data_IF_765405746885
#
_entry.id   IF_765405746885
#
_cell.length_a   1.000
_cell.length_b   1.000
_cell.length_c   1.000
_cell.angle_alpha   90.00
_cell.angle_beta   90.00
_cell.angle_gamma   90.00
#
_symmetry.space_group_name_H-M   'P 1'
#
loop_
_entity.id
_entity.type
_entity.pdbx_description
1 polymer ?
#
# COMPACT_ATOMS: atom_id res chain seq x y z
N UNK A 1 -6.95 -4.95 -46.58
CA UNK A 1 -7.12 -3.33 -47.28
C UNK A 1 -6.05 -2.09 -46.18
N UNK A 2 -4.97 -1.80 -46.82
CA UNK A 2 -4.76 -0.69 -46.17
C UNK A 2 -5.75 0.55 -45.94
N UNK A 3 -6.08 0.85 -44.85
CA UNK A 3 -6.94 2.35 -44.96
C UNK A 3 -5.52 3.39 -44.80
N UNK A 4 -5.31 3.64 -45.88
CA UNK A 4 -4.72 5.06 -45.23
C UNK A 4 -5.56 6.60 -44.82
N UNK A 5 -4.51 6.21 -43.80
CA UNK A 5 -5.49 7.59 -42.91
C UNK A 5 -6.09 6.74 -41.51
N UNK A 6 -6.17 5.60 -41.50
CA UNK A 6 -6.50 4.74 -40.34
C UNK A 6 -8.30 4.89 -40.94
N UNK A 7 -8.85 4.22 -39.46
CA UNK A 7 -10.41 3.64 -39.48
C UNK A 7 -10.93 4.69 -39.14
N UNK A 8 -12.17 5.45 -39.91
CA UNK A 8 -13.15 6.72 -39.51
C UNK A 8 -14.28 6.52 -39.83
N UNK A 9 -14.86 5.39 -40.64
CA UNK A 9 -15.98 4.95 -40.70
C UNK A 9 -16.55 3.55 -39.86
N UNK A 10 -18.25 3.15 -39.65
CA UNK A 10 -18.55 2.27 -39.30
C UNK A 10 -18.34 1.03 -39.63
N UNK A 11 -17.71 1.22 -41.29
CA UNK A 11 -17.64 -0.03 -42.26
C UNK A 11 -16.03 -0.21 -41.40
N UNK A 12 -14.94 0.35 -41.65
CA UNK A 12 -13.45 0.77 -41.27
C UNK A 12 -13.56 -0.52 -40.16
N UNK A 13 -13.95 0.06 -38.97
CA UNK A 13 -13.85 -0.74 -37.38
C UNK A 13 -15.08 -1.78 -37.39
N UNK A 14 -15.67 -2.13 -38.29
CA UNK A 14 -16.86 -3.85 -38.33
C UNK A 14 -15.72 -4.27 -38.88
N UNK A 15 -15.06 -4.28 -40.36
CA UNK A 15 -14.03 -4.69 -40.79
C UNK A 15 -12.92 -5.38 -40.23
N UNK A 16 -12.06 -4.24 -39.25
CA UNK A 16 -11.12 -4.69 -38.42
C UNK A 16 -12.03 -5.65 -37.56
N UNK A 17 -13.13 -5.90 -37.22
CA UNK A 17 -13.54 -6.97 -36.00
C UNK A 17 -13.69 -6.35 -34.98
N UNK A 18 -13.82 -5.03 -35.06
CA UNK A 18 -13.85 -4.78 -33.64
C UNK A 18 -15.51 -4.25 -32.84
N UNK A 19 -15.81 -4.36 -31.90
CA UNK A 19 -17.01 -4.06 -31.53
C UNK A 19 -17.30 -2.90 -31.52
N UNK A 20 -18.32 -2.06 -32.25
CA UNK A 20 -18.47 -0.91 -32.20
C UNK A 20 -20.21 -0.34 -31.41
N UNK A 21 -20.29 0.42 -30.90
CA UNK A 21 -21.16 1.01 -30.28
C UNK A 21 -21.79 2.02 -30.77
N UNK A 22 -22.80 2.60 -30.95
CA UNK A 22 -23.71 3.59 -31.77
C UNK A 22 -23.96 4.54 -30.56
N UNK A 23 -23.44 5.72 -30.25
CA UNK A 23 -23.44 6.58 -29.42
C UNK A 23 -24.21 8.07 -29.70
N UNK A 24 -24.70 8.74 -28.76
CA UNK A 24 -24.93 10.56 -29.02
C UNK A 24 -25.02 11.22 -27.89
N UNK A 25 -24.40 12.27 -28.06
CA UNK A 25 -23.78 12.76 -27.23
C UNK A 25 -22.50 12.49 -25.97
N UNK A 26 -22.28 11.40 -26.90
CA UNK A 26 -20.58 10.32 -26.06
C UNK A 26 -21.89 9.23 -25.23
N UNK A 27 -22.60 9.22 -25.25
CA UNK A 27 -23.70 8.37 -24.62
C UNK A 27 -24.24 6.90 -25.62
N UNK A 28 -23.94 6.09 -25.07
CA UNK A 28 -24.69 4.83 -26.09
C UNK A 28 -26.06 4.65 -25.78
N UNK A 29 -26.46 4.33 -27.15
CA UNK A 29 -27.75 4.23 -27.33
C UNK A 29 -28.72 2.82 -27.00
N UNK A 30 -27.37 1.83 -26.67
CA UNK A 30 -27.95 0.42 -26.64
C UNK A 30 -27.83 0.38 -25.14
N UNK A 31 -28.71 0.48 -24.36
CA UNK A 31 -28.76 0.05 -23.16
C UNK A 31 -27.51 -1.21 -22.43
N UNK A 32 -27.56 -2.22 -23.01
CA UNK A 32 -26.87 -3.21 -22.86
C UNK A 32 -25.39 -3.62 -23.79
N UNK A 33 -25.04 -2.37 -23.63
CA UNK A 33 -23.79 -2.30 -24.79
C UNK A 33 -22.43 -2.95 -24.39
N UNK A 34 -22.22 -3.23 -22.85
CA UNK A 34 -20.91 -4.10 -22.50
C UNK A 34 -21.67 -5.42 -22.28
N UNK A 35 -22.65 -5.69 -22.93
CA UNK A 35 -22.88 -7.16 -23.34
C UNK A 35 -21.90 -8.18 -24.24
N UNK A 36 -21.44 -8.87 -23.97
CA UNK A 36 -20.38 -10.05 -24.76
C UNK A 36 -20.51 -10.10 -25.98
N UNK A 37 -22.49 -10.66 -25.98
CA UNK A 37 -22.93 -10.71 -27.48
C UNK A 37 -23.47 -10.17 -28.16
N UNK A 38 -22.99 -8.55 -27.83
CA UNK A 38 -23.45 -7.59 -28.57
C UNK A 38 -22.62 -7.38 -30.37
N UNK A 39 -23.84 -7.82 -30.98
CA UNK A 39 -23.26 -7.49 -32.76
C UNK A 39 -24.21 -6.85 -33.36
N UNK A 40 -23.78 -5.82 -33.80
CA UNK A 40 -24.54 -4.51 -34.45
C UNK A 40 -24.30 -4.80 -36.54
N UNK A 41 -24.96 -5.50 -37.30
CA UNK A 41 -24.44 -6.30 -38.44
C UNK A 41 -24.33 -4.43 -39.49
N UNK A 42 -23.90 -4.34 -40.43
CA UNK A 42 -23.73 -3.16 -41.30
C UNK A 42 -25.20 -2.85 -41.99
N UNK A 43 -26.40 -3.25 -41.79
CA UNK A 43 -27.29 -3.64 -42.30
C UNK A 43 -28.24 -2.47 -41.27
N UNK A 44 -27.93 -3.19 -39.83
CA UNK A 44 -28.83 -2.19 -38.68
C UNK A 44 -28.42 -1.07 -38.81
N UNK A 45 -26.94 -1.04 -38.87
CA UNK A 45 -26.06 0.72 -38.73
C UNK A 45 -26.75 1.47 -39.16
N UNK A 46 -26.66 1.07 -40.80
CA UNK A 46 -27.42 1.88 -41.72
C UNK A 46 -28.94 2.28 -41.11
N UNK A 47 -29.83 1.36 -40.95
CA UNK A 47 -31.28 1.56 -40.54
C UNK A 47 -31.30 2.11 -39.56
N UNK A 48 -30.73 2.10 -38.36
CA UNK A 48 -31.02 2.60 -36.90
C UNK A 48 -29.85 3.80 -36.24
N UNK A 49 -28.88 3.49 -37.12
CA UNK A 49 -27.97 3.96 -36.19
C UNK A 49 -27.05 5.36 -37.28
N UNK A 50 -27.31 5.22 -38.18
CA UNK A 50 -26.64 6.16 -39.64
C UNK A 50 -26.39 7.58 -38.60
N UNK A 51 -27.29 7.83 -38.17
CA UNK A 51 -26.69 9.65 -37.51
C UNK A 51 -26.27 9.22 -35.87
N UNK A 52 -25.75 8.04 -35.86
CA UNK A 52 -24.97 8.41 -34.23
C UNK A 52 -23.08 8.63 -34.64
N UNK A 53 -22.49 8.91 -33.58
CA UNK A 53 -21.42 8.68 -33.29
C UNK A 53 -20.77 7.16 -33.16
N UNK A 54 -19.30 7.43 -33.50
CA UNK A 54 -18.74 5.63 -33.44
C UNK A 54 -18.32 5.79 -32.34
N UNK A 55 -18.54 4.26 -31.44
CA UNK A 55 -17.37 4.35 -30.04
C UNK A 55 -16.99 2.75 -30.16
N UNK A 56 -15.76 2.63 -29.55
CA UNK A 56 -15.31 1.43 -29.80
C UNK A 56 -15.17 0.97 -28.60
N UNK A 57 -16.11 -0.21 -28.14
CA UNK A 57 -16.16 -1.28 -27.07
C UNK A 57 -14.24 -2.03 -26.80
N UNK A 58 -13.59 -1.54 -25.72
CA UNK A 58 -12.47 -1.75 -25.21
C UNK A 58 -12.27 -3.91 -25.07
N UNK A 59 -12.78 -4.27 -25.62
CA UNK A 59 -12.56 -5.55 -25.56
C UNK A 59 -11.30 -5.85 -26.79
N UNK A 60 -10.19 -6.27 -26.34
CA UNK A 60 -8.67 -6.71 -26.76
C UNK A 60 -8.48 -5.46 -27.44
N UNK A 61 -8.60 -4.32 -26.96
CA UNK A 61 -7.79 -3.08 -27.43
C UNK A 61 -7.73 -2.41 -26.13
N UNK A 62 -6.27 -1.67 -25.86
CA UNK A 62 -6.14 -0.76 -25.07
C UNK A 62 -5.92 0.62 -25.36
N UNK A 63 -6.91 1.71 -24.68
CA UNK A 63 -6.76 2.98 -24.41
C UNK A 63 -5.71 3.61 -23.60
N UNK A 64 -4.93 4.60 -23.43
CA UNK A 64 -4.44 5.21 -22.66
C UNK A 64 -4.69 6.69 -23.05
N UNK A 65 -5.97 7.00 -21.99
CA UNK A 65 -6.07 8.49 -22.44
C UNK A 65 -5.37 9.18 -20.87
N UNK A 66 -5.32 10.41 -22.33
CA UNK A 66 -4.33 11.22 -21.40
C UNK A 66 -4.83 12.82 -21.68
N UNK A 67 -5.72 13.22 -20.65
CA UNK A 67 -6.04 14.28 -21.39
C UNK A 67 -5.57 16.08 -20.31
N UNK A 68 -4.43 15.42 -19.40
CA UNK A 68 -3.65 16.08 -18.55
C UNK A 68 -2.68 17.00 -19.90
N UNK A 69 -2.11 17.91 -20.10
CA UNK A 69 -1.50 18.78 -20.84
C UNK A 69 0.15 18.60 -20.42
N UNK A 70 -0.15 18.27 -18.67
CA UNK A 70 1.33 18.19 -18.60
C UNK A 70 1.76 16.60 -18.93
N UNK A 71 1.00 15.80 -18.46
CA UNK A 71 1.35 14.44 -18.38
C UNK A 71 1.57 14.15 -20.19
N UNK A 72 1.05 14.74 -21.19
CA UNK A 72 1.49 14.54 -22.88
C UNK A 72 3.06 14.79 -22.84
N UNK A 73 3.57 15.64 -21.82
CA UNK A 73 5.52 15.93 -21.79
C UNK A 73 6.17 14.60 -21.54
N UNK A 74 4.96 13.83 -20.77
CA UNK A 74 6.05 12.53 -20.24
C UNK A 74 5.90 11.41 -21.44
N UNK A 75 4.65 11.06 -21.97
CA UNK A 75 4.58 10.26 -23.20
C UNK A 75 5.31 9.50 -23.62
N UNK A 76 6.31 10.82 -24.44
CA UNK A 76 7.35 10.83 -25.45
C UNK A 76 8.63 10.27 -24.53
N UNK A 77 8.74 10.54 -23.55
CA UNK A 77 10.17 9.68 -22.73
C UNK A 77 9.29 8.53 -22.46
N UNK A 78 8.63 7.82 -22.27
CA UNK A 78 8.40 6.76 -21.39
C UNK A 78 7.36 6.11 -22.28
N UNK A 79 7.17 5.66 -23.24
CA UNK A 79 5.93 5.52 -24.34
C UNK A 79 7.35 5.22 -25.49
N UNK A 80 7.52 4.06 -25.58
CA UNK A 80 8.45 3.64 -26.62
C UNK A 80 8.31 4.11 -28.05
N UNK A 81 6.71 3.27 -28.34
CA UNK A 81 6.32 2.89 -29.33
C UNK A 81 4.92 3.14 -29.25
N UNK A 82 4.41 4.09 -30.10
CA UNK A 82 2.25 4.18 -30.44
C UNK A 82 1.78 4.91 -31.87
N UNK A 83 1.97 3.26 -32.79
CA UNK A 83 1.33 3.70 -34.22
C UNK A 83 -0.21 4.38 -34.33
N UNK A 84 -1.11 4.15 -33.30
CA UNK A 84 -1.82 4.51 -33.54
C UNK A 84 -2.21 5.56 -32.26
N UNK A 85 -2.75 6.72 -32.97
CA UNK A 85 -2.17 8.39 -31.85
C UNK A 85 -3.62 9.06 -32.27
N UNK A 86 -4.84 9.11 -31.65
CA UNK A 86 -5.70 10.33 -32.04
C UNK A 86 -5.84 11.21 -31.11
N UNK A 87 -6.55 12.31 -31.17
CA UNK A 87 -7.26 13.43 -29.91
C UNK A 87 -8.53 14.24 -30.80
N UNK A 88 -8.52 15.64 -30.09
CA UNK A 88 -9.46 16.37 -31.04
C UNK A 88 -8.32 17.88 -31.38
N UNK A 89 -8.58 18.81 -31.99
CA UNK A 89 -7.95 19.73 -31.96
C UNK A 89 -7.80 20.28 -30.98
N UNK A 90 -8.70 20.59 -29.68
CA UNK A 90 -8.55 21.53 -28.32
C UNK A 90 -7.42 20.35 -27.33
N UNK A 91 -7.72 19.18 -27.79
CA UNK A 91 -6.76 17.84 -26.81
C UNK A 91 -5.97 17.17 -27.98
N UNK A 92 -5.22 18.10 -28.88
CA UNK A 92 -4.57 16.42 -29.57
C UNK A 92 -3.90 15.98 -28.71
N UNK A 93 -3.58 14.77 -29.68
CA UNK A 93 -2.89 13.26 -28.64
C UNK A 93 -3.41 13.02 -27.37
N UNK A 94 -4.85 12.93 -27.35
CA UNK A 94 -4.99 11.98 -26.00
C UNK A 94 -5.53 10.61 -25.53
N UNK A 95 -5.57 10.11 -26.88
CA UNK A 95 -5.20 8.67 -27.19
C UNK A 95 -4.59 8.01 -27.56
N UNK A 96 -3.75 6.86 -27.09
CA UNK A 96 -2.78 6.21 -27.59
C UNK A 96 -3.55 4.75 -27.76
N UNK A 97 -3.32 3.82 -28.74
CA UNK A 97 -3.91 2.43 -28.76
C UNK A 97 -2.73 1.98 -29.40
N UNK A 98 -3.30 0.10 -28.40
CA UNK A 98 -2.74 -0.61 -28.49
C UNK A 98 -3.23 -1.85 -28.53
N UNK A 99 -3.01 -3.03 -29.26
CA UNK A 99 -3.78 -4.24 -29.08
C UNK A 99 -3.36 -5.26 -27.71
N UNK A 100 -4.67 -5.29 -26.67
CA UNK A 100 -4.04 -6.55 -25.91
C UNK A 100 -5.59 -6.26 -24.54
N UNK A 101 -5.04 -6.41 -23.38
CA UNK A 101 -5.95 -6.30 -22.38
C UNK A 101 -4.98 -6.01 -21.15
N UNK A 102 -5.96 -4.74 -20.36
CA UNK A 102 -5.25 -4.71 -19.19
C UNK A 102 -6.15 -4.48 -18.03
N UNK A 103 -5.96 -4.79 -17.13
CA UNK A 103 -6.97 -3.62 -15.94
C UNK A 103 -6.84 -2.48 -16.07
N UNK A 104 -7.85 -2.33 -15.52
CA UNK A 104 -8.26 -0.41 -15.40
C UNK A 104 -7.15 0.12 -14.73
N UNK A 105 -6.61 1.18 -14.87
CA UNK A 105 -5.77 2.19 -13.93
C UNK A 105 -6.11 3.47 -14.18
N UNK A 106 -5.94 4.32 -13.21
CA UNK A 106 -6.56 5.59 -13.12
C UNK A 106 -5.61 6.15 -12.06
N UNK A 107 -4.79 7.19 -12.15
CA UNK A 107 -3.75 8.12 -11.59
C UNK A 107 -4.72 9.63 -11.30
N UNK A 108 -4.86 9.62 -9.99
CA UNK A 108 -5.12 11.32 -9.75
C UNK A 108 -4.45 12.17 -8.84
N UNK A 109 -3.79 13.55 -8.35
CA UNK A 109 -3.80 14.17 -7.71
C UNK A 109 -4.56 13.94 -6.43
N UNK A 110 -3.64 13.59 -5.13
CA UNK A 110 -4.28 13.59 -3.94
C UNK A 110 -5.29 14.81 -3.44
N UNK A 111 -5.86 14.74 -2.97
CA UNK A 111 -7.19 16.13 -2.57
C UNK A 111 -6.42 16.95 -2.01
N UNK A 112 -5.16 16.48 -1.08
CA UNK A 112 -4.78 17.79 -0.07
C UNK A 112 -3.96 18.49 -0.85
N UNK A 113 -3.15 17.55 -2.21
CA UNK A 113 -2.39 18.87 -3.03
C UNK A 113 -3.42 19.10 -4.56
N UNK A 114 -4.54 18.92 -4.86
CA UNK A 114 -5.29 19.54 -5.63
C UNK A 114 -5.09 20.93 -6.08
N UNK A 115 -4.84 22.02 -4.68
CA UNK A 115 -4.60 23.24 -4.68
C UNK A 115 -3.48 23.67 -5.14
N UNK A 116 -2.54 22.66 -5.40
CA UNK A 116 -1.17 23.54 -6.10
C UNK A 116 -1.24 22.99 -7.58
N UNK A 117 -2.92 22.48 -7.85
CA UNK A 117 -3.29 22.32 -9.82
C UNK A 117 -4.09 23.19 -9.86
N UNK A 118 -4.27 24.54 -10.54
CA UNK A 118 -4.82 25.52 -10.58
C UNK A 118 -5.46 25.46 -11.78
N UNK A 119 -6.84 25.46 -12.24
CA UNK A 119 -7.84 25.13 -12.97
C UNK A 119 -7.55 23.61 -13.19
N UNK A 120 -7.63 22.79 -12.82
CA UNK A 120 -7.90 21.46 -12.95
C UNK A 120 -8.87 21.07 -14.21
N UNK A 121 -8.78 21.07 -15.85
CA UNK A 121 -9.89 20.87 -16.75
C UNK A 121 -10.81 19.73 -16.33
N UNK A 122 -10.48 18.96 -16.14
CA UNK A 122 -10.77 17.49 -16.33
C UNK A 122 -10.86 16.52 -14.75
N UNK A 123 -11.06 17.75 -13.27
CA UNK A 123 -10.60 16.98 -12.07
C UNK A 123 -9.00 16.55 -11.82
N UNK A 124 -8.79 16.03 -10.77
CA UNK A 124 -7.46 15.42 -10.45
C UNK A 124 -6.74 14.66 -11.42
N UNK A 125 -7.07 13.75 -12.26
CA UNK A 125 -6.70 12.86 -12.72
C UNK A 125 -6.19 13.24 -14.33
N UNK A 126 -4.75 12.67 -13.94
CA UNK A 126 -3.19 12.67 -15.01
C UNK A 126 -3.41 12.11 -15.90
N UNK A 127 -3.61 10.52 -16.04
CA UNK A 127 -3.76 9.54 -16.75
C UNK A 127 -4.79 8.40 -16.60
N UNK A 128 -5.09 8.03 -17.41
CA UNK A 128 -6.16 6.35 -17.38
C UNK A 128 -5.48 5.50 -18.37
N UNK A 129 -5.65 4.07 -18.01
CA UNK A 129 -5.67 3.08 -18.72
C UNK A 129 -7.30 2.63 -18.77
N UNK A 130 -7.48 2.29 -19.71
CA UNK A 130 -8.94 1.93 -19.86
C UNK A 130 -9.18 0.45 -21.09
N UNK A 131 -9.62 -0.33 -20.51
CA UNK A 131 -9.38 -1.65 -21.65
C UNK A 131 -10.51 -2.52 -21.19
N UNK A 132 -11.24 -3.57 -21.76
CA UNK A 132 -12.17 -4.51 -21.34
C UNK A 132 -13.40 -4.48 -21.76
N UNK A 133 -14.29 -5.09 -21.77
CA UNK A 133 -15.92 -4.98 -22.23
C UNK A 133 -16.93 -3.98 -21.81
N UNK A 134 -16.50 -3.71 -20.57
CA UNK A 134 -17.39 -2.40 -19.48
C UNK A 134 -16.62 -0.93 -20.14
N UNK A 135 -15.84 -0.84 -20.84
CA UNK A 135 -15.32 0.66 -20.98
C UNK A 135 -15.37 0.75 -22.88
N UNK A 136 -15.56 1.64 -23.35
CA UNK A 136 -15.42 2.47 -24.61
C UNK A 136 -15.17 3.99 -24.60
N UNK A 137 -14.79 4.12 -25.48
CA UNK A 137 -13.82 5.32 -26.53
C UNK A 137 -14.97 5.46 -27.82
N UNK A 138 -15.46 7.14 -27.57
CA UNK A 138 -15.39 7.82 -29.36
C UNK A 138 -14.14 7.92 -29.97
N UNK A 139 -14.39 7.59 -30.96
CA UNK A 139 -13.31 7.22 -32.19
C UNK A 139 -13.14 7.91 -33.66
N UNK A 140 -12.19 8.20 -33.99
CA UNK A 140 -11.73 9.04 -34.76
C UNK A 140 -12.70 8.95 -36.36
N UNK A 141 -13.46 10.35 -36.81
CA UNK A 141 -14.65 10.20 -37.28
C UNK A 141 -15.71 10.51 -37.38
N UNK A 142 -15.85 10.59 -35.61
CA UNK A 142 -17.06 10.98 -34.87
C UNK A 142 -16.99 12.50 -33.99
N UNK A 143 -18.36 12.91 -34.07
CA UNK A 143 -18.03 14.19 -33.22
C UNK A 143 -17.85 13.92 -31.44
N UNK A 144 -17.31 14.89 -30.87
CA UNK A 144 -17.07 14.72 -29.21
C UNK A 144 -18.33 15.22 -28.04
N UNK A 145 -18.55 14.90 -27.71
CA UNK A 145 -20.22 14.92 -26.88
C UNK A 145 -19.78 16.03 -26.80
N UNK A 146 -18.50 16.81 -26.02
CA UNK A 146 -18.47 17.74 -24.44
C UNK A 146 -17.90 19.63 -25.50
N UNK A 147 -16.96 18.92 -26.52
CA UNK A 147 -16.45 19.73 -27.64
C UNK A 147 -16.99 19.43 -29.17
N UNK A 148 -18.20 20.00 -29.96
CA UNK A 148 -18.63 19.93 -31.13
C UNK A 148 -17.45 19.48 -31.80
N UNK A 149 -16.09 18.91 -31.70
CA UNK A 149 -14.98 18.73 -32.88
C UNK A 149 -15.18 17.41 -32.62
N UNK A 150 -14.52 16.98 -34.12
CA UNK A 150 -14.52 15.57 -34.88
C UNK A 150 -12.79 14.79 -34.04
N UNK A 151 -12.65 14.12 -33.35
CA UNK A 151 -11.57 12.86 -33.26
C UNK A 151 -11.19 12.76 -34.14
N UNK A 152 -9.86 13.05 -34.35
CA UNK A 152 -8.92 12.69 -35.54
C UNK A 152 -8.01 11.46 -35.62
N UNK A 153 -7.44 11.17 -36.07
CA UNK A 153 -5.93 10.29 -36.02
C UNK A 153 -4.90 11.84 -36.09
N UNK A 154 -3.85 11.47 -35.28
CA UNK A 154 -2.79 12.41 -35.06
C UNK A 154 -1.50 11.42 -36.10
N UNK A 155 -1.61 10.01 -35.50
CA UNK A 155 -0.87 9.37 -36.10
C UNK A 155 -1.56 8.03 -36.59
N UNK A 156 -1.82 7.40 -38.10
CA UNK A 156 -2.24 6.14 -38.04
C UNK A 156 -1.44 4.97 -39.06
N UNK A 157 -0.72 3.62 -38.37
CA UNK A 157 -0.26 2.33 -39.28
C UNK A 157 -1.20 1.32 -39.11
N UNK A 158 -1.18 1.09 -37.52
CA UNK A 158 -1.96 0.15 -37.00
C UNK A 158 -1.92 0.14 -35.45
N UNK A 159 -2.89 -0.73 -34.85
CA UNK A 159 -2.87 -1.00 -33.27
C UNK A 159 -2.25 -1.92 -33.40
N UNK A 160 -0.90 -1.85 -32.73
CA UNK A 160 -0.23 -3.16 -32.38
C UNK A 160 -0.28 -3.67 -30.62
N UNK A 161 0.44 -4.57 -30.45
CA UNK A 161 0.64 -5.14 -29.13
C UNK A 161 1.86 -4.11 -28.36
N UNK A 162 1.60 -3.68 -26.98
CA UNK A 162 2.61 -3.10 -26.77
C UNK A 162 4.11 -4.10 -26.70
N UNK A 163 5.31 -3.49 -26.79
CA UNK A 163 6.17 -3.61 -26.53
C UNK A 163 7.43 -3.88 -24.86
N UNK A 164 6.61 -2.92 -24.08
CA UNK A 164 6.98 -2.63 -23.04
C UNK A 164 6.10 -3.25 -22.23
N UNK A 165 6.01 -2.72 -20.73
CA UNK A 165 5.13 -3.10 -19.32
C UNK A 165 4.67 -1.01 -19.35
N UNK A 166 3.24 -1.54 -20.12
CA UNK A 166 2.38 -0.38 -20.17
C UNK A 166 2.37 0.19 -19.09
N UNK A 167 2.11 -0.70 -17.83
CA UNK A 167 1.45 0.22 -16.46
C UNK A 167 2.76 0.35 -16.08
N UNK A 168 3.72 0.02 -15.72
CA UNK A 168 5.27 0.42 -15.49
C UNK A 168 5.11 1.39 -15.88
N UNK A 169 5.34 1.82 -17.30
CA UNK A 169 5.28 3.19 -17.96
C UNK A 169 4.63 4.31 -17.68
N UNK A 170 3.03 3.85 -17.22
CA UNK A 170 1.81 5.27 -17.22
C UNK A 170 1.95 5.29 -15.60
N UNK A 171 2.65 4.19 -14.55
CA UNK A 171 3.04 4.80 -13.60
C UNK A 171 4.24 5.49 -13.43
N UNK A 172 5.08 5.69 -13.95
CA UNK A 172 6.25 7.00 -14.27
C UNK A 172 5.87 8.14 -15.02
N UNK A 173 4.86 8.03 -16.01
CA UNK A 173 4.15 9.09 -16.49
C UNK A 173 3.27 9.67 -15.26
N UNK A 174 2.56 9.05 -14.67
CA UNK A 174 1.88 9.72 -13.12
C UNK A 174 2.39 10.49 -12.40
N UNK A 175 3.59 9.59 -12.24
CA UNK A 175 3.92 10.34 -10.52
C UNK A 175 5.27 11.27 -11.41
N UNK A 176 5.68 11.15 -12.22
CA UNK A 176 6.63 12.59 -13.48
C UNK A 176 5.36 13.75 -13.51
N UNK A 177 3.67 13.65 -13.64
CA UNK A 177 2.79 14.56 -13.96
C UNK A 177 2.90 14.85 -12.91
N UNK A 178 2.77 14.16 -11.55
CA UNK A 178 2.10 14.58 -10.13
C UNK A 178 3.46 15.69 -9.88
N UNK A 179 4.56 15.02 -9.36
CA UNK A 179 5.76 15.84 -9.45
C UNK A 179 6.20 17.45 -10.09
N UNK A 180 5.67 17.08 -11.21
CA UNK A 180 5.77 18.39 -12.55
C UNK A 180 4.81 19.50 -11.97
N UNK A 181 3.80 19.01 -11.61
CA UNK A 181 2.37 19.72 -11.30
C UNK A 181 3.09 20.52 -9.84
N UNK A 182 3.75 19.51 -8.90
CA UNK A 182 4.01 19.94 -7.60
C UNK A 182 5.64 20.98 -7.35
N UNK A 183 5.99 20.98 -8.86
CA UNK A 183 7.26 21.35 -8.86
C UNK A 183 7.64 22.86 -7.66
N UNK A 184 8.98 22.62 -7.35
CA UNK A 184 9.21 23.90 -6.53
C UNK A 184 9.20 25.05 -6.69
N UNK A 185 9.33 25.98 -6.06
CA UNK A 185 9.40 27.33 -6.54
C UNK A 185 11.04 27.35 -6.36
N UNK A 186 11.57 28.94 -7.22
CA UNK A 186 13.08 29.33 -7.51
C UNK A 186 13.61 29.35 -6.21
N UNK A 187 15.08 28.51 -5.96
CA UNK A 187 15.64 28.65 -4.59
C UNK A 187 15.60 26.61 -3.90
N UNK A 188 14.22 26.49 -3.91
CA UNK A 188 14.16 25.31 -3.24
C UNK A 188 14.22 24.36 -4.36
N UNK A 189 14.32 24.08 -5.65
CA UNK A 189 14.41 22.99 -6.41
C UNK A 189 15.23 22.11 -6.11
N UNK A 190 16.55 22.63 -5.80
CA UNK A 190 17.59 21.43 -5.65
C UNK A 190 17.21 20.47 -4.37
N UNK A 191 16.73 21.17 -3.52
CA UNK A 191 16.20 20.28 -1.84
C UNK A 191 14.99 19.41 -2.47
N UNK A 192 14.08 19.51 -3.38
CA UNK A 192 12.79 19.51 -3.76
C UNK A 192 13.52 18.07 -4.42
N UNK A 193 14.23 18.74 -5.59
CA UNK A 193 14.94 17.41 -6.29
C UNK A 193 15.84 15.91 -5.82
N UNK A 194 16.55 16.82 -5.12
CA UNK A 194 17.36 16.15 -3.97
C UNK A 194 16.61 14.80 -3.20
N UNK A 195 15.24 15.46 -2.69
CA UNK A 195 14.40 14.70 -1.41
C UNK A 195 13.96 13.66 -2.54
N UNK A 196 13.57 14.18 -3.79
CA UNK A 196 12.73 12.77 -4.51
C UNK A 196 14.06 11.87 -5.00
N UNK A 197 14.88 12.00 -5.36
CA UNK A 197 16.17 11.12 -5.67
C UNK A 197 15.90 10.64 -4.36
N UNK A 198 16.27 11.14 -3.21
CA UNK A 198 16.32 10.35 -1.77
C UNK A 198 15.39 9.43 -1.19
N UNK A 199 14.24 9.76 -1.87
CA UNK A 199 13.24 8.47 -1.71
C UNK A 199 13.28 7.33 -3.05
N UNK A 200 13.30 7.82 -4.42
CA UNK A 200 13.62 6.62 -5.06
C UNK A 200 15.08 5.75 -4.69
N UNK A 201 15.97 6.28 -4.27
CA UNK A 201 17.31 5.57 -3.98
C UNK A 201 16.62 4.47 -2.60
N UNK A 202 15.97 5.13 -1.74
CA UNK A 202 15.63 3.91 -0.77
C UNK A 202 14.61 3.07 -0.62
N UNK A 203 13.65 3.35 -1.46
CA UNK A 203 12.37 2.75 -1.48
C UNK A 203 11.98 2.45 -2.67
N UNK A 204 12.83 2.18 -3.85
CA UNK A 204 12.75 1.64 -4.61
C UNK A 204 13.99 0.99 -5.56
N UNK A 205 14.13 0.00 -6.38
CA UNK A 205 15.12 -0.55 -7.04
C UNK A 205 15.71 0.04 -8.55
N UNK A 206 15.08 1.39 -8.29
CA UNK A 206 15.82 1.83 -9.85
C UNK A 206 17.42 1.67 -9.74
N UNK A 207 17.78 2.09 -10.65
CA UNK A 207 19.26 2.47 -11.14
C UNK A 207 19.28 3.73 -10.85
N UNK A 208 20.74 4.18 -10.29
CA UNK A 208 21.20 5.79 -10.33
C UNK A 208 20.66 6.68 -11.91
N UNK A 209 21.04 6.12 -13.16
CA UNK A 209 20.74 6.48 -14.45
C UNK A 209 19.09 6.97 -14.48
N UNK A 210 18.42 5.63 -14.51
CA UNK A 210 16.82 5.69 -14.08
C UNK A 210 15.92 7.03 -13.46
N UNK A 211 16.70 6.68 -12.16
CA UNK A 211 16.38 8.15 -11.30
C UNK A 211 17.33 9.71 -11.75
N UNK A 212 18.39 9.43 -12.28
CA UNK A 212 18.95 10.79 -12.94
C UNK A 212 17.84 11.41 -13.95
N UNK A 213 17.54 10.44 -15.10
CA UNK A 213 16.80 10.68 -16.05
C UNK A 213 15.36 10.94 -15.88
N UNK A 214 14.61 10.48 -14.93
CA UNK A 214 13.78 10.61 -14.24
C UNK A 214 13.24 12.13 -13.82
N UNK A 215 14.46 12.59 -12.87
CA UNK A 215 14.48 14.03 -11.64
C UNK A 215 14.82 15.25 -12.86
N UNK A 216 15.41 14.72 -14.08
CA UNK A 216 15.79 15.20 -15.17
C UNK A 216 14.74 15.71 -16.10
N UNK A 217 13.89 14.85 -16.46
CA UNK A 217 12.78 15.16 -17.16
C UNK A 217 11.52 15.76 -16.25
N UNK A 218 11.48 15.20 -15.39
CA UNK A 218 10.59 16.54 -14.78
C UNK A 218 11.21 17.53 -14.36
N UNK A 219 12.58 18.41 -14.53
CA UNK A 219 12.75 19.57 -14.00
C UNK A 219 12.82 20.43 -15.64
N UNK A 220 12.60 19.26 -16.86
CA UNK A 220 12.91 20.57 -18.03
C UNK A 220 11.30 20.62 -18.68
N UNK A 221 10.62 19.70 -17.86
CA UNK A 221 8.80 19.91 -17.99
C UNK A 221 8.27 20.76 -17.74
N UNK A 222 9.08 20.86 -16.22
CA UNK A 222 8.83 22.31 -15.11
C UNK A 222 9.59 23.73 -15.89
N UNK A 223 10.00 23.43 -16.64
CA UNK A 223 10.79 24.38 -17.15
C UNK A 223 11.98 25.03 -15.60
N UNK A 224 12.87 24.15 -15.24
CA UNK A 224 13.78 24.78 -14.74
C UNK A 224 15.19 25.01 -15.20
N UNK A 225 15.54 25.94 -15.02
CA UNK A 225 16.53 26.59 -15.54
C UNK A 225 17.92 25.82 -15.59
N UNK A 226 17.79 25.44 -14.72
CA UNK A 226 19.02 24.86 -14.10
C UNK A 226 19.03 23.19 -14.51
N UNK A 227 17.74 22.48 -15.39
CA UNK A 227 17.67 21.37 -15.53
C UNK A 227 19.10 20.08 -15.10
N UNK A 228 19.67 21.20 -16.47
CA UNK A 228 21.11 19.86 -16.55
C UNK A 228 21.87 19.72 -15.12
N UNK A 229 21.89 20.52 -13.89
CA UNK A 229 22.87 20.21 -12.67
C UNK A 229 21.24 19.18 -11.61
N UNK A 230 20.05 18.85 -12.66
CA UNK A 230 19.74 17.74 -12.05
C UNK A 230 19.73 16.88 -12.07
N UNK A 231 20.41 16.28 -13.22
CA UNK A 231 21.08 14.71 -14.08
C UNK A 231 21.87 13.92 -12.83
N UNK A 232 22.62 14.70 -11.74
CA UNK A 232 23.37 13.49 -11.03
C UNK A 232 22.62 13.52 -9.23
N UNK A 233 21.69 13.76 -9.50
CA UNK A 233 20.78 13.81 -8.13
C UNK A 233 20.68 12.45 -7.67
N UNK A 234 20.53 11.15 -8.41
CA UNK A 234 20.61 9.88 -8.11
C UNK A 234 21.72 9.66 -7.37
N UNK A 235 22.64 9.82 -8.15
CA UNK A 235 24.43 9.80 -8.10
C UNK A 235 24.69 10.32 -6.64
N UNK A 236 24.53 11.72 -6.73
CA UNK A 236 24.59 11.92 -5.19
C UNK A 236 23.87 11.96 -4.10
N UNK A 237 22.62 11.50 -4.13
CA UNK A 237 21.69 10.76 -3.31
C UNK A 237 22.58 9.45 -2.55
N UNK A 238 22.85 8.09 -3.20
CA UNK A 238 23.16 7.43 -2.76
C UNK A 238 24.51 7.96 -1.74
N UNK A 239 25.60 8.55 -2.71
CA UNK A 239 26.51 8.82 -1.60
C UNK A 239 26.63 9.89 -0.30
N UNK A 240 25.37 10.48 -0.57
CA UNK A 240 25.47 11.65 0.32
C UNK A 240 24.90 11.03 2.12
N UNK A 241 24.36 10.13 2.12
CA UNK A 241 23.63 9.59 3.36
C UNK A 241 23.29 10.49 4.19
N UNK A 242 22.24 11.45 3.16
CA UNK A 242 21.66 12.85 3.58
C UNK A 242 19.79 12.32 3.74
N UNK A 243 19.53 13.03 5.35
CA UNK A 243 18.02 12.03 5.37
C UNK A 243 17.22 12.95 4.53
N UNK A 244 17.49 13.16 3.44
CA UNK A 244 16.47 13.68 2.49
C UNK A 244 15.64 12.16 1.92
N UNK A 245 14.44 12.48 2.02
CA UNK A 245 13.21 11.22 1.68
C UNK A 245 11.49 11.98 2.31
N UNK A 246 10.82 11.08 2.02
CA UNK A 246 9.61 11.38 1.69
C UNK A 246 9.17 12.58 3.50
N UNK A 247 9.33 12.76 4.60
CA UNK A 247 9.68 13.87 5.12
C UNK A 247 9.78 14.88 4.86
N UNK A 248 10.77 15.19 4.15
CA UNK A 248 11.52 16.29 3.75
C UNK A 248 11.11 16.78 2.42
N UNK A 249 10.63 16.11 1.77
CA UNK A 249 9.74 16.14 0.25
C UNK A 249 8.09 16.89 1.01
N UNK A 250 7.51 16.26 1.71
CA UNK A 250 6.10 16.85 2.79
C UNK A 250 6.53 17.94 3.03
N UNK A 251 7.54 18.42 3.80
CA UNK A 251 7.28 19.40 4.25
C UNK A 251 7.66 20.65 3.02
N UNK A 252 8.39 20.28 1.99
CA UNK A 252 8.70 21.24 1.07
C UNK A 252 7.76 21.29 0.32
N UNK A 253 6.23 20.38 0.43
CA UNK A 253 5.14 20.23 -0.60
C UNK A 253 3.92 20.96 0.53
N UNK A 254 4.37 21.49 1.88
CA UNK A 254 3.56 21.27 2.80
C UNK A 254 2.41 20.10 2.86
N UNK A 255 2.25 18.91 2.92
CA UNK A 255 1.46 18.02 2.82
C UNK A 255 1.64 17.20 3.90
N UNK A 256 1.09 15.75 3.98
CA UNK A 256 1.40 15.07 4.99
C UNK A 256 2.03 13.72 4.14
N UNK A 257 3.19 13.28 4.77
CA UNK A 257 4.25 12.10 4.44
C UNK A 257 2.73 10.89 3.78
N UNK A 258 2.22 10.60 4.91
CA UNK A 258 1.04 9.84 3.70
C UNK A 258 0.54 9.74 2.25
N UNK A 259 0.97 11.32 2.43
CA UNK A 259 0.25 11.76 0.92
C UNK A 259 1.50 11.69 -0.24
N UNK A 260 2.49 11.78 -0.01
CA UNK A 260 3.78 11.64 -0.55
C UNK A 260 4.14 9.95 -0.63
N UNK A 261 4.19 9.27 0.16
CA UNK A 261 4.14 7.53 0.07
C UNK A 261 2.84 7.10 -0.87
N UNK A 262 1.94 7.74 -0.96
CA UNK A 262 0.70 7.48 -1.77
C UNK A 262 1.08 7.65 -3.47
N UNK A 263 2.03 8.62 -4.07
CA UNK A 263 2.36 8.94 -4.73
C UNK A 263 3.05 8.49 -5.42
N UNK A 264 4.48 8.26 -4.45
CA UNK A 264 5.46 7.17 -4.69
C UNK A 264 5.18 5.94 -4.76
N UNK A 265 4.14 5.54 -4.09
CA UNK A 265 3.37 3.54 -4.34
C UNK A 265 3.04 3.11 -5.77
N UNK A 266 2.96 4.67 -6.78
CA UNK A 266 2.39 4.36 -8.00
C UNK A 266 4.03 3.81 -8.51
N UNK A 267 4.95 4.11 -8.64
CA UNK A 267 6.25 3.04 -8.95
C UNK A 267 6.76 2.52 -8.16
N UNK A 268 6.27 1.52 -7.23
CA UNK A 268 6.41 0.85 -6.24
C UNK A 268 7.37 0.80 -5.34
N UNK A 269 7.21 2.38 -4.94
CA UNK A 269 8.12 2.81 -3.97
C UNK A 269 7.18 2.50 -2.76
N UNK A 270 7.93 1.00 -1.96
CA UNK A 270 7.84 0.41 -0.76
C UNK A 270 8.22 1.51 0.48
N UNK A 271 7.52 2.20 1.54
CA UNK A 271 8.12 2.18 2.81
C UNK A 271 8.84 1.12 3.40
N UNK A 272 10.35 1.16 2.58
CA UNK A 272 11.16 0.30 2.94
C UNK A 272 11.37 0.34 4.48
N UNK A 273 10.89 1.60 5.48
CA UNK A 273 11.12 1.53 6.82
C UNK A 273 9.80 0.40 7.17
N UNK A 274 8.69 0.53 6.65
CA UNK A 274 7.50 -0.39 6.90
C UNK A 274 7.81 -1.92 6.84
N UNK A 275 8.22 -2.10 5.61
CA UNK A 275 8.74 -3.83 5.04
C UNK A 275 10.19 -4.42 5.79
N UNK A 276 11.18 -2.70 5.76
CA UNK A 276 12.36 -3.70 6.82
C UNK A 276 11.19 -3.69 8.49
N UNK A 277 10.68 -2.88 8.86
CA UNK A 277 9.93 -3.14 10.39
C UNK A 277 9.33 -4.48 10.35
N UNK A 278 8.38 -4.59 9.27
CA UNK A 278 7.81 -5.87 9.34
C UNK A 278 8.39 -7.30 8.66
N UNK A 279 9.51 -6.81 8.09
CA UNK A 279 10.44 -8.23 8.38
C UNK A 279 10.98 -8.12 9.82
N UNK A 280 11.75 -7.22 10.45
CA UNK A 280 12.03 -7.38 11.56
C UNK A 280 10.82 -8.02 12.72
N UNK A 281 9.92 -7.38 12.21
CA UNK A 281 8.57 -7.44 13.22
C UNK A 281 8.28 -9.04 13.06
N UNK A 282 8.16 -9.39 11.85
CA UNK A 282 8.08 -11.09 11.89
C UNK A 282 8.95 -11.81 12.11
N UNK A 283 10.22 -11.65 11.93
CA UNK A 283 10.97 -12.05 12.61
C UNK A 283 11.31 -12.60 13.86
N UNK A 284 10.90 -11.59 14.28
CA UNK A 284 11.34 -11.11 16.25
C UNK A 284 9.79 -11.14 16.94
N UNK A 285 8.69 -10.59 16.21
CA UNK A 285 7.60 -11.02 17.29
C UNK A 285 7.03 -12.40 15.82
N UNK A 286 6.32 -12.78 16.38
CA UNK A 286 5.51 -14.19 15.89
C UNK A 286 3.88 -13.72 15.83
N UNK A 287 2.98 -14.57 15.41
CA UNK A 287 1.38 -14.35 16.05
C UNK A 287 1.03 -14.04 17.46
N UNK A 288 -0.11 -13.30 17.49
CA UNK A 288 -0.64 -12.84 18.63
C UNK A 288 -1.77 -13.90 19.07
N UNK A 289 -1.83 -15.05 20.03
CA UNK A 289 -2.59 -16.00 20.64
C UNK A 289 -3.52 -14.94 21.57
N UNK A 290 -5.11 -14.80 21.10
CA UNK A 290 -5.66 -14.91 22.15
C UNK A 290 -5.93 -15.87 23.31
N UNK A 291 -5.88 -15.36 24.60
CA UNK A 291 -6.06 -16.52 25.15
C UNK A 291 -7.21 -16.41 26.20
N UNK A 292 -8.21 -15.35 26.21
CA UNK A 292 -9.22 -14.26 26.65
C UNK A 292 -8.90 -13.99 28.23
N UNK A 293 -9.64 -13.33 28.80
CA UNK A 293 -9.50 -12.38 29.92
C UNK A 293 -8.36 -11.55 29.63
N UNK A 294 -8.44 -10.31 28.25
CA UNK A 294 -7.03 -9.84 28.30
C UNK A 294 -5.81 -10.33 28.10
N UNK A 295 -5.48 -11.62 27.82
CA UNK A 295 -4.13 -12.20 27.97
C UNK A 295 -3.42 -13.00 26.74
N UNK A 296 -2.62 -12.07 26.70
CA UNK A 296 -2.49 -12.74 24.89
C UNK A 296 -0.90 -13.49 24.71
N UNK A 297 -0.78 -14.69 24.49
CA UNK A 297 0.64 -15.31 24.11
C UNK A 297 1.36 -15.09 23.15
N UNK A 298 2.73 -14.48 23.10
CA UNK A 298 3.16 -14.07 21.87
C UNK A 298 4.61 -14.87 21.56
N UNK A 299 4.99 -15.30 20.71
CA UNK A 299 6.11 -16.11 20.21
C UNK A 299 7.28 -14.66 19.91
N UNK A 300 8.33 -14.33 20.61
CA UNK A 300 9.78 -14.01 20.37
C UNK A 300 10.80 -14.69 20.06
N UNK A 301 11.43 -13.97 18.90
CA UNK A 301 12.78 -14.70 18.52
C UNK A 301 13.65 -13.29 18.71
N UNK A 302 14.75 -13.33 19.61
CA UNK A 302 15.88 -12.51 19.88
C UNK A 302 17.08 -12.97 20.00
N UNK A 303 18.11 -12.25 20.24
CA UNK A 303 19.23 -12.51 20.40
C UNK A 303 19.95 -12.66 22.05
N UNK A 304 20.87 -13.58 21.91
CA UNK A 304 21.35 -13.83 23.62
C UNK A 304 22.65 -14.02 23.47
N UNK A 305 23.43 -13.21 23.42
CA UNK A 305 25.22 -13.43 23.26
C UNK A 305 25.66 -13.92 21.79
N UNK A 306 24.90 -13.37 21.01
CA UNK A 306 25.16 -13.39 19.52
C UNK A 306 24.13 -14.73 19.10
N UNK A 307 23.47 -15.85 19.88
CA UNK A 307 22.36 -16.87 19.50
C UNK A 307 21.07 -16.44 19.14
N UNK A 308 20.58 -16.83 17.93
CA UNK A 308 19.18 -16.78 18.42
C UNK A 308 18.30 -17.85 19.02
N UNK A 309 17.36 -16.85 20.10
CA UNK A 309 16.61 -17.89 20.60
C UNK A 309 14.85 -17.14 20.17
N UNK A 310 14.19 -18.47 20.66
CA UNK A 310 12.80 -18.14 20.58
C UNK A 310 11.72 -18.33 21.74
N UNK A 311 11.12 -17.27 22.45
CA UNK A 311 10.17 -17.66 23.35
C UNK A 311 8.93 -17.17 23.15
N UNK A 312 8.04 -17.77 24.23
CA UNK A 312 6.82 -17.57 24.26
C UNK A 312 6.61 -16.43 25.69
N UNK A 313 6.36 -15.38 25.67
CA UNK A 313 5.98 -14.13 26.36
C UNK A 313 4.40 -14.36 26.80
N UNK A 314 3.78 -14.01 28.15
CA UNK A 314 2.45 -13.79 28.10
C UNK A 314 2.30 -11.85 28.86
N UNK A 315 1.37 -11.35 28.17
CA UNK A 315 1.54 -10.04 28.48
C UNK A 315 -0.50 -9.65 28.60
N UNK A 316 -0.90 -8.40 29.11
CA UNK A 316 -2.04 -7.90 28.96
C UNK A 316 -2.34 -7.35 27.86
N UNK A 317 -3.15 -6.58 27.21
CA UNK A 317 -3.62 -5.84 26.15
C UNK A 317 -2.77 -4.68 26.65
N UNK A 318 -2.84 -4.04 28.04
CA UNK A 318 -2.33 -2.81 27.94
C UNK A 318 -0.89 -2.69 27.81
N UNK A 319 -0.15 -3.71 28.23
CA UNK A 319 1.52 -4.12 27.76
C UNK A 319 1.73 -4.50 26.62
N UNK A 320 1.02 -4.79 25.54
CA UNK A 320 0.86 -5.47 24.52
C UNK A 320 0.46 -4.02 23.62
N UNK A 321 -0.33 -3.10 24.08
CA UNK A 321 -0.17 -1.97 23.14
C UNK A 321 0.97 -0.63 23.73
N UNK A 322 1.05 -0.98 24.61
CA UNK A 322 2.58 -0.20 25.36
C UNK A 322 4.24 -0.68 24.59
N UNK A 323 4.92 0.25 23.82
CA UNK A 323 6.01 0.16 23.54
C UNK A 323 7.18 -0.54 24.37
N UNK A 324 6.84 0.77 25.54
CA UNK A 324 8.03 0.64 26.84
C UNK A 324 7.17 -0.53 27.46
N UNK A 325 6.56 -1.15 27.86
CA UNK A 325 5.68 -2.42 28.59
C UNK A 325 6.29 -3.87 27.70
N UNK A 326 6.02 -3.52 26.54
CA UNK A 326 6.22 -5.01 25.76
C UNK A 326 7.58 -5.10 25.57
N UNK A 327 8.54 -4.43 25.26
CA UNK A 327 9.57 -4.45 25.53
C UNK A 327 10.52 -4.97 26.66
N UNK A 328 10.18 -4.22 28.17
CA UNK A 328 10.35 -4.44 29.13
C UNK A 328 9.80 -6.51 29.62
N UNK A 329 8.62 -6.99 28.93
CA UNK A 329 7.86 -8.05 29.58
C UNK A 329 8.89 -8.94 28.41
N UNK A 330 9.18 -8.52 27.28
CA UNK A 330 10.56 -9.34 26.41
C UNK A 330 11.75 -9.78 26.87
N UNK A 331 11.88 -8.44 27.53
CA UNK A 331 13.47 -8.99 28.70
C UNK A 331 13.23 -9.60 29.56
N UNK A 332 12.29 -9.59 30.19
CA UNK A 332 12.01 -9.98 32.03
C UNK A 332 11.83 -11.10 31.88
N UNK A 333 10.58 -11.65 30.45
CA UNK A 333 10.22 -13.31 30.43
C UNK A 333 11.03 -13.67 29.38
N UNK A 334 11.52 -13.48 28.28
CA UNK A 334 11.63 -14.12 27.39
C UNK A 334 13.60 -14.00 27.35
N UNK A 335 13.75 -13.23 28.19
CA UNK A 335 15.77 -12.56 28.64
C UNK A 335 16.39 -12.81 26.76
N UNK A 336 16.00 -12.18 26.07
CA UNK A 336 16.24 -11.52 24.72
C UNK A 336 15.98 -11.15 24.29
N UNK A 337 16.71 -10.01 23.71
CA UNK A 337 16.68 -9.04 22.90
C UNK A 337 16.31 -8.86 21.22
N UNK A 338 15.30 -8.11 20.83
CA UNK A 338 14.97 -8.08 19.81
C UNK A 338 15.03 -6.90 19.41
N UNK A 339 14.75 -6.03 18.23
CA UNK A 339 15.31 -5.00 17.36
C UNK A 339 14.59 -3.93 17.96
N UNK A 340 14.06 -2.84 18.81
CA UNK A 340 13.80 -1.66 18.98
C UNK A 340 12.99 -1.21 17.69
N UNK A 341 11.34 -0.69 17.37
CA UNK A 341 11.13 -0.21 16.58
C UNK A 341 11.11 1.55 17.09
N UNK A 342 10.71 2.17 16.12
CA UNK A 342 10.43 3.83 16.45
C UNK A 342 8.61 3.65 17.28
N UNK A 343 8.21 4.42 17.70
CA UNK A 343 7.07 4.30 18.13
C UNK A 343 6.16 3.95 17.73
N UNK A 344 5.74 4.76 16.19
CA UNK A 344 4.86 5.10 15.03
C UNK A 344 4.78 3.61 14.38
N UNK A 345 6.24 2.89 14.10
CA UNK A 345 6.43 1.66 13.53
C UNK A 345 5.84 0.30 14.82
N UNK A 346 6.04 0.81 15.98
CA UNK A 346 5.27 -0.40 17.19
C UNK A 346 4.31 -0.30 16.98
N UNK A 347 3.21 0.93 17.55
CA UNK A 347 1.88 0.59 17.21
C UNK A 347 1.22 0.14 15.93
N UNK A 348 1.78 0.61 15.01
CA UNK A 348 1.48 0.19 13.35
C UNK A 348 1.61 -1.38 13.54
N UNK A 349 2.62 -1.90 13.50
CA UNK A 349 3.19 -3.55 13.89
C UNK A 349 2.04 -3.88 14.84
N UNK A 350 2.00 -3.89 15.70
CA UNK A 350 1.05 -4.57 17.12
C UNK A 350 -0.37 -4.18 16.65
N UNK A 351 -0.97 -3.58 16.13
CA UNK A 351 -2.17 -3.40 15.66
C UNK A 351 -2.62 -4.09 14.07
N UNK A 352 -1.74 -4.56 13.11
CA UNK A 352 -1.87 -5.41 12.06
C UNK A 352 -1.53 -6.92 13.20
N UNK A 353 -0.72 -6.95 14.09
CA UNK A 353 -1.00 -8.44 14.66
C UNK A 353 -2.03 -8.74 14.99
N UNK A 354 -2.67 -7.73 16.22
CA UNK A 354 -3.74 -8.03 16.66
C UNK A 354 -4.97 -8.17 16.01
N UNK A 355 -5.43 -7.18 15.43
CA UNK A 355 -6.53 -7.51 13.88
C UNK A 355 -6.12 -8.74 13.54
N UNK A 356 -5.23 -9.68 13.34
CA UNK A 356 -4.98 -10.81 12.65
C UNK A 356 -4.75 -12.33 13.91
N UNK A 357 -4.68 -11.83 15.08
CA UNK A 357 -4.89 -12.62 16.27
C UNK A 357 -5.46 -13.65 15.52
N UNK A 358 -5.41 -15.04 16.25
CA UNK A 358 -5.88 -16.57 16.40
C UNK A 358 -6.25 -16.11 17.57
N UNK A 359 -7.32 -17.02 17.81
CA UNK A 359 -8.35 -17.42 18.91
C UNK A 359 -7.31 -18.82 18.97
N UNK A 360 -6.84 -18.92 20.39
CA UNK A 360 -6.24 -20.11 20.78
C UNK A 360 -7.23 -21.23 20.60
N UNK A 361 -6.86 -22.01 20.09
CA UNK A 361 -7.54 -23.42 19.81
C UNK A 361 -8.28 -23.88 21.28
N UNK A 362 -9.42 -24.25 21.99
CA UNK A 362 -9.35 -24.74 23.24
C UNK A 362 -8.37 -25.85 23.53
N UNK A 363 -7.17 -25.54 23.61
CA UNK A 363 -6.23 -26.72 24.07
C UNK A 363 -6.70 -26.43 25.57
N UNK A 364 -7.68 -27.19 26.37
CA UNK A 364 -7.79 -28.10 27.41
C UNK A 364 -6.95 -27.71 28.38
N UNK A 365 -5.88 -27.61 28.16
CA UNK A 365 -4.66 -27.87 29.08
C UNK A 365 -3.84 -26.61 29.85
N UNK A 366 -4.15 -25.42 28.89
CA UNK A 366 -3.32 -24.22 30.04
C UNK A 366 -4.11 -23.73 30.29
N UNK A 367 -5.56 -23.51 30.26
CA UNK A 367 -6.23 -22.56 30.82
C UNK A 367 -7.20 -23.16 32.31
N UNK A 368 -7.26 -24.48 32.20
CA UNK A 368 -7.77 -24.96 33.49
C UNK A 368 -6.59 -25.09 34.34
N UNK A 369 -5.19 -25.34 34.54
CA UNK A 369 -4.24 -25.31 35.44
C UNK A 369 -4.18 -24.28 36.04
N UNK A 370 -4.43 -23.31 35.50
CA UNK A 370 -3.95 -21.89 36.17
C UNK A 370 -5.10 -21.10 37.02
N UNK A 371 -6.16 -21.59 36.45
CA UNK A 371 -7.16 -21.24 37.39
C UNK A 371 -7.76 -22.27 38.01
N UNK A 372 -7.77 -23.53 37.99
CA UNK A 372 -7.53 -24.77 39.00
C UNK A 372 -6.40 -24.52 40.19
N UNK A 373 -5.08 -23.73 39.72
CA UNK A 373 -3.90 -23.37 40.44
C UNK A 373 -4.63 -21.92 41.62
N UNK A 374 -4.93 -21.09 40.83
CA UNK A 374 -5.87 -19.60 41.60
C UNK A 374 -6.70 -20.14 42.68
N UNK A 375 -7.88 -21.51 42.14
CA UNK A 375 -8.83 -21.44 42.69
C UNK A 375 -8.08 -22.52 44.28
N UNK A 376 -7.64 -23.42 43.72
CA UNK A 376 -6.64 -23.84 45.12
C UNK A 376 -6.05 -23.03 46.42
N UNK A 377 -5.12 -21.78 45.28
CA UNK A 377 -4.28 -21.14 46.14
C UNK A 377 -5.03 -20.30 47.14
N UNK A 378 -6.22 -19.51 46.27
CA UNK A 378 -7.19 -19.01 47.05
C UNK A 378 -7.86 -19.79 48.20
N UNK A 379 -8.22 -20.67 47.99
CA UNK A 379 -8.73 -21.70 48.63
C UNK A 379 -7.63 -21.81 50.23
N UNK A 380 -6.67 -22.68 49.93
CA UNK A 380 -5.64 -22.63 50.50
C UNK A 380 -5.56 -21.14 51.45
N UNK A 381 -5.27 -19.95 51.20
CA UNK A 381 -5.00 -18.90 51.68
C UNK A 381 -6.41 -18.57 52.56
N UNK A 382 -7.04 -18.96 52.27
CA UNK A 382 -8.77 -18.97 52.77
C UNK A 382 -8.62 -20.14 54.10
N UNK A 383 -8.26 -20.90 53.82
CA UNK A 383 -8.43 -22.40 54.93
C UNK A 383 -7.46 -21.79 55.84
N UNK A 384 -6.23 -21.26 55.95
CA UNK A 384 -4.68 -21.41 56.35
C UNK A 384 -4.70 -20.02 57.03
N UNK A 385 -5.44 -19.19 56.73
CA UNK A 385 -5.81 -17.18 57.35
C UNK A 385 -4.67 -17.23 57.27
N UNK A 386 -3.93 -16.33 56.30
CA UNK A 386 -2.61 -15.52 56.11
C UNK A 386 -2.69 -14.33 57.50
N UNK A 387 -1.79 -14.52 57.66
CA UNK A 387 -1.11 -13.97 59.09
C UNK A 387 -0.04 -12.94 59.13
N UNK A 388 -0.41 -11.78 59.87
CA UNK A 388 0.57 -10.61 59.52
C UNK A 388 1.64 -10.78 60.57
N UNK A 389 2.13 -11.57 61.32
CA UNK A 389 3.15 -11.97 61.65
C UNK A 389 4.10 -12.75 60.98
N UNK A 390 5.30 -12.58 60.63
CA UNK A 390 6.55 -13.24 59.87
C UNK A 390 6.78 -14.69 60.71
N UNK A 391 6.62 -14.52 62.02
CA UNK A 391 6.87 -15.63 62.58
C UNK A 391 6.27 -17.09 62.08
N UNK A 392 4.69 -17.20 62.19
CA UNK A 392 4.02 -17.78 61.81
C UNK A 392 4.28 -18.57 60.62
N UNK A 393 4.74 -17.54 59.38
CA UNK A 393 5.58 -18.56 58.77
C UNK A 393 6.40 -19.77 58.62
N UNK A 394 7.45 -19.18 59.51
CA UNK A 394 9.08 -19.84 60.33
C UNK A 394 8.45 -20.96 60.91
N UNK A 395 7.06 -20.56 62.19
CA UNK A 395 7.33 -21.72 62.93
C UNK A 395 6.26 -22.98 62.49
N UNK A 396 5.23 -22.42 61.85
CA UNK A 396 4.22 -23.22 61.48
C UNK A 396 3.84 -23.63 60.07
N UNK A 397 4.25 -22.94 59.31
CA UNK A 397 4.21 -22.99 57.66
C UNK A 397 3.39 -22.54 57.05
N UNK A 398 2.22 -21.41 57.96
CA UNK A 398 1.10 -20.63 57.56
C UNK A 398 1.76 -19.37 56.58
N UNK A 399 0.62 -19.21 55.61
CA UNK A 399 0.86 -18.02 54.33
C UNK A 399 0.89 -16.96 55.64
N UNK A 400 1.96 -16.11 54.86
CA UNK A 400 2.54 -14.44 55.89
C UNK A 400 2.05 -13.52 54.34
N UNK A 401 1.12 -12.58 55.04
CA UNK A 401 0.71 -11.42 54.29
C UNK A 401 1.57 -9.93 54.56
N UNK A 402 2.29 -9.47 53.73
CA UNK A 402 3.18 -8.47 53.83
C UNK A 402 2.69 -6.83 53.58
N UNK A 403 1.56 -6.32 54.29
CA UNK A 403 0.78 -5.36 54.14
C UNK A 403 1.78 -4.25 53.65
N UNK A 404 3.01 -3.54 54.25
CA UNK A 404 3.59 -2.20 53.74
C UNK A 404 3.39 -2.64 52.54
N UNK A 405 4.24 -3.90 51.69
CA UNK A 405 4.97 -4.00 50.14
C UNK A 405 4.27 -5.11 49.79
N UNK A 406 2.38 -5.16 49.96
CA UNK A 406 1.17 -6.06 49.27
C UNK A 406 2.10 -7.45 48.31
N UNK A 407 2.84 -7.94 49.50
CA UNK A 407 2.69 -9.23 48.45
C UNK A 407 3.02 -10.05 50.23
N UNK A 408 2.47 -11.64 49.20
CA UNK A 408 2.41 -12.54 50.03
C UNK A 408 3.46 -13.59 49.83
N UNK A 409 4.05 -14.36 51.38
CA UNK A 409 4.90 -15.27 51.36
C UNK A 409 4.47 -16.29 51.76
N UNK A 410 5.15 -17.48 51.35
CA UNK A 410 4.28 -18.69 51.99
C UNK A 410 5.29 -19.73 51.44
N UNK A 411 5.06 -21.09 52.38
CA UNK A 411 6.04 -22.32 52.10
C UNK A 411 5.14 -23.29 50.72
N UNK A 412 6.17 -23.70 49.39
CA UNK A 412 5.79 -24.16 48.82
C UNK A 412 5.54 -25.48 49.33
N UNK A 413 6.08 -26.37 49.94
CA UNK A 413 6.04 -27.69 50.39
C UNK A 413 4.75 -27.55 51.08
N UNK A 414 4.08 -26.81 52.08
CA UNK A 414 2.43 -27.00 52.68
C UNK A 414 1.62 -26.84 51.33
N UNK A 415 1.98 -26.02 50.57
CA UNK A 415 0.66 -25.84 49.32
C UNK A 415 0.86 -26.86 48.34
N UNK A 416 2.05 -27.88 48.30
CA UNK A 416 2.18 -28.76 47.49
C UNK A 416 1.55 -29.92 48.68
N UNK A 417 1.51 -29.84 49.97
CA UNK A 417 0.81 -30.98 50.57
C UNK A 417 -0.84 -30.85 50.86
N UNK A 418 -0.99 -29.45 50.48
CA UNK A 418 -2.82 -29.05 50.70
C UNK A 418 -3.64 -29.43 48.93
N UNK A 419 -2.68 -29.44 47.31
CA UNK A 419 -2.74 -30.02 46.64
C UNK A 419 -3.00 -31.57 46.84
N UNK A 420 -1.93 -32.09 47.43
CA UNK A 420 -1.99 -33.72 47.32
C UNK A 420 -3.46 -33.77 48.47
N UNK A 421 -3.88 -33.15 49.21
CA UNK A 421 -5.11 -33.63 50.17
C UNK A 421 -6.26 -33.21 49.28
N UNK A 422 -6.42 -32.32 48.29
CA UNK A 422 -7.35 -31.92 47.76
C UNK A 422 -7.13 -32.96 46.22
N UNK A 423 -6.45 -34.10 46.09
CA UNK A 423 -6.11 -35.00 45.03
C UNK A 423 -5.96 -34.12 43.30
N UNK A 424 -5.60 -33.14 43.36
CA UNK A 424 -4.96 -32.00 42.50
C UNK A 424 -3.37 -32.16 42.10
N UNK A 425 -2.90 -32.77 41.02
CA UNK A 425 -1.72 -33.32 39.98
C UNK A 425 -1.31 -31.95 39.45
N UNK A 426 -0.73 -31.28 39.90
CA UNK A 426 0.15 -30.32 39.21
C UNK A 426 1.55 -30.32 39.25
N UNK A 427 2.10 -30.53 38.20
CA UNK A 427 3.53 -30.65 38.09
C UNK A 427 4.58 -29.14 38.70
N UNK A 428 5.00 -29.78 39.68
CA UNK A 428 6.18 -28.95 40.23
C UNK A 428 6.70 -27.54 39.20
N UNK A 429 7.42 -28.16 37.85
CA UNK A 429 7.48 -27.34 36.83
C UNK A 429 6.59 -25.89 36.59
N UNK A 430 5.28 -26.20 36.91
CA UNK A 430 4.20 -25.01 36.61
C UNK A 430 4.13 -24.46 37.70
N UNK A 431 4.76 -24.32 38.92
CA UNK A 431 4.49 -23.75 40.12
C UNK A 431 5.39 -22.97 40.20
N UNK A 432 6.16 -22.60 39.47
CA UNK A 432 7.76 -21.49 39.16
C UNK A 432 6.75 -20.26 38.33
N UNK A 433 6.55 -19.21 39.70
CA UNK A 433 5.90 -18.04 39.13
C UNK A 433 7.42 -16.80 38.41
#
# INVERSE_FOLDING_TARGET
KKINGGPTTYEDWYDLGHTIIPCKHGTPEIKSWSSLDLKITKEEWKQKYSDCEIALRLDGVIDLDIDNRIAKRFVDKYIITCEAISGRPSNPKSHYWWKGQLEKAAFSLPKDLIKYYENAPHGATLCEIRSGHQYYTIVPGSLHSKDPEHVKWEHYNSIKEYSGDLNKDLRKIALSTALCILYAPKGARDEYCTAIAGVLVKQTNWKDDEINDFIYNIAVAANDDEAESRKSKGTTGRVANRNFGMPKLAEILGCEVKTIAHLFSWVGAEDKSLADVKVIADESIGDIVDCGHDRYKIKVTGKLEGESFTKIIRVSGPTLMNRKLFYDAVVTQAQVWIPRMKADDFETVMRMKFETRKKAENSVEDSDEALVFVKHFTNYIKQEKAFTDKKELFFYGLPWFNKPDNYLEFKLDKFEDYLQSQKVNLKRVDLVL
#
